data_IF_856456319946
#
_entry.id   IF_856456319946
#
_cell.length_a   1.000
_cell.length_b   1.000
_cell.length_c   1.000
_cell.angle_alpha   90.00
_cell.angle_beta   90.00
_cell.angle_gamma   90.00
#
_symmetry.space_group_name_H-M   'P 1'
#
loop_
_entity.id
_entity.type
_entity.pdbx_description
1 polymer ?
#
# COMPACT_ATOMS: atom_id res chain seq x y z
N UNK A 1 25.03 -0.87 19.03
CA UNK A 1 24.71 -0.06 17.48
C UNK A 1 25.04 -0.73 16.40
N UNK A 2 24.23 -1.50 16.53
CA UNK A 2 24.56 -2.14 14.82
C UNK A 2 23.99 -1.33 13.92
N UNK A 3 24.92 -1.06 12.68
CA UNK A 3 24.15 0.17 11.65
C UNK A 3 23.41 -1.04 11.39
N UNK A 4 22.42 -0.21 11.27
CA UNK A 4 21.14 -0.99 10.19
C UNK A 4 21.42 -0.53 9.00
N UNK A 5 21.85 0.21 8.76
CA UNK A 5 22.71 -0.29 7.10
C UNK A 5 24.09 -0.59 6.53
N UNK A 6 24.70 -1.47 7.76
CA UNK A 6 25.51 -2.05 7.18
C UNK A 6 24.94 -3.45 5.93
N UNK A 7 25.96 -3.26 5.25
CA UNK A 7 25.18 -3.87 3.75
C UNK A 7 25.94 -5.25 4.17
N UNK A 8 25.41 -6.60 4.15
CA UNK A 8 26.11 -7.67 4.13
C UNK A 8 26.82 -8.09 2.64
N UNK A 9 27.62 -9.16 2.66
CA UNK A 9 28.19 -9.74 1.02
C UNK A 9 26.77 -9.65 0.20
N UNK A 10 26.85 -8.72 -0.52
CA UNK A 10 25.85 -9.12 -2.12
C UNK A 10 25.15 -7.43 -1.80
N UNK A 11 25.53 -6.48 -0.69
CA UNK A 11 25.04 -4.93 -0.98
C UNK A 11 23.55 -4.23 -0.75
N UNK A 12 22.77 -5.72 -0.10
CA UNK A 12 21.59 -5.36 0.50
C UNK A 12 22.04 -5.34 1.92
N UNK A 13 20.41 -4.51 2.49
CA UNK A 13 20.32 -4.55 4.32
C UNK A 13 20.19 -5.15 4.54
N UNK A 14 19.99 -5.21 6.23
CA UNK A 14 19.37 -6.52 6.74
C UNK A 14 17.86 -6.87 6.47
N UNK A 15 17.41 -5.55 6.27
CA UNK A 15 16.10 -5.31 6.11
C UNK A 15 15.53 -5.95 4.66
N UNK A 16 16.54 -5.68 3.75
CA UNK A 16 16.23 -6.08 2.86
C UNK A 16 16.56 -7.71 2.57
N UNK A 17 17.21 -7.83 3.24
CA UNK A 17 17.07 -9.98 3.29
C UNK A 17 16.40 -10.61 3.96
N UNK A 18 15.97 -9.91 4.94
CA UNK A 18 14.41 -10.46 5.53
C UNK A 18 13.34 -10.68 4.63
N UNK A 19 13.35 -9.46 3.99
CA UNK A 19 11.96 -9.43 3.34
C UNK A 19 12.19 -10.60 1.78
N UNK A 20 13.52 -10.72 1.33
CA UNK A 20 13.84 -11.97 0.44
C UNK A 20 13.53 -13.59 1.21
N UNK A 21 13.92 -13.23 2.49
CA UNK A 21 13.77 -14.63 2.78
C UNK A 21 12.29 -14.80 3.22
N UNK A 22 11.58 -13.59 3.62
CA UNK A 22 10.17 -13.83 3.91
C UNK A 22 9.69 -14.18 2.44
N UNK A 23 9.86 -13.55 1.09
CA UNK A 23 9.35 -14.12 -0.03
C UNK A 23 9.28 -15.93 -0.16
N UNK A 24 10.69 -16.09 0.07
CA UNK A 24 10.72 -17.57 0.09
C UNK A 24 9.71 -18.04 0.93
N UNK A 25 9.80 -17.53 2.59
CA UNK A 25 8.91 -18.60 3.33
C UNK A 25 7.32 -18.76 3.26
N UNK A 26 6.70 -17.63 2.33
CA UNK A 26 5.79 -17.20 2.05
C UNK A 26 5.16 -17.79 0.42
N UNK A 27 6.24 -18.45 0.12
CA UNK A 27 5.61 -18.98 -1.65
C UNK A 27 5.30 -17.78 -2.35
N UNK A 28 6.09 -16.29 -2.25
CA UNK A 28 5.44 -15.05 -3.28
C UNK A 28 6.19 -15.72 -4.47
N UNK A 29 5.29 -15.35 -5.75
CA UNK A 29 5.91 -15.70 -6.99
C UNK A 29 5.37 -14.44 -7.83
N UNK A 30 4.86 -13.05 -7.48
CA UNK A 30 4.85 -11.86 -7.78
C UNK A 30 5.05 -10.48 -6.88
N UNK A 31 5.49 -9.59 -6.93
CA UNK A 31 5.51 -8.67 -6.22
C UNK A 31 5.01 -7.43 -7.04
N UNK A 32 4.11 -6.67 -6.38
CA UNK A 32 3.86 -5.38 -6.76
C UNK A 32 4.22 -4.30 -6.25
N UNK A 33 5.14 -3.41 -6.59
CA UNK A 33 5.87 -2.38 -6.81
C UNK A 33 5.02 -1.14 -6.48
N UNK A 34 4.58 -0.64 -5.74
CA UNK A 34 3.37 0.10 -5.78
C UNK A 34 4.04 1.33 -5.48
N UNK A 35 3.25 2.92 -5.81
CA UNK A 35 3.59 3.88 -6.08
C UNK A 35 2.18 5.00 -6.00
N UNK A 36 2.51 6.43 -5.63
CA UNK A 36 1.34 7.40 -5.12
C UNK A 36 1.60 8.27 -6.31
N UNK A 37 0.93 8.53 -7.41
CA UNK A 37 0.63 9.81 -8.03
C UNK A 37 0.12 10.84 -7.67
N UNK A 38 0.26 11.94 -7.69
CA UNK A 38 -0.11 13.60 -8.05
C UNK A 38 -1.51 13.80 -7.65
N UNK A 39 -2.42 13.29 -7.55
CA UNK A 39 -3.72 12.72 -7.56
C UNK A 39 -4.10 11.84 -6.39
N UNK A 40 -3.51 11.23 -5.62
CA UNK A 40 -3.51 10.25 -4.60
C UNK A 40 -3.86 8.87 -4.96
N UNK A 41 -3.02 8.24 -6.77
CA UNK A 41 -4.01 7.02 -6.96
C UNK A 41 -2.62 5.89 -6.81
N UNK A 42 -3.17 5.40 -6.34
CA UNK A 42 -2.50 4.13 -5.98
C UNK A 42 -2.00 3.72 -7.50
N UNK A 43 -0.72 3.41 -7.80
CA UNK A 43 -0.45 3.02 -8.93
C UNK A 43 0.70 1.72 -9.03
N UNK A 44 0.89 0.77 -9.55
CA UNK A 44 1.84 -0.53 -9.46
C UNK A 44 2.43 -1.19 -10.65
N UNK A 45 3.74 -1.32 -10.45
CA UNK A 45 4.07 -2.12 -11.65
C UNK A 45 4.53 -3.55 -10.88
N UNK A 46 4.02 -4.85 -11.37
CA UNK A 46 3.72 -6.46 -11.02
C UNK A 46 5.36 -6.85 -11.68
N UNK A 47 6.24 -7.26 -11.26
CA UNK A 47 7.30 -8.10 -11.23
C UNK A 47 7.34 -9.58 -10.65
N UNK A 48 7.94 -10.31 -11.37
CA UNK A 48 8.24 -11.56 -10.78
C UNK A 48 9.24 -11.78 -9.63
N UNK A 49 8.69 -12.75 -8.34
CA UNK A 49 9.57 -12.43 -6.99
C UNK A 49 10.96 -12.30 -6.88
N UNK A 50 11.39 -13.21 -8.15
CA UNK A 50 13.03 -13.59 -8.18
C UNK A 50 13.49 -12.60 -8.70
N UNK A 51 12.72 -11.15 -8.80
CA UNK A 51 13.42 -9.76 -9.19
C UNK A 51 13.74 -9.16 -8.33
N UNK A 52 13.34 -9.16 -6.79
CA UNK A 52 13.52 -8.59 -5.60
C UNK A 52 14.35 -8.08 -5.43
N UNK A 53 15.69 -8.60 -5.36
CA UNK A 53 17.04 -8.67 -5.30
C UNK A 53 17.66 -7.38 -5.82
N UNK A 54 17.18 -7.87 -7.47
CA UNK A 54 17.67 -6.66 -8.46
C UNK A 54 16.62 -5.16 -7.98
N UNK A 55 15.64 -5.32 -8.05
CA UNK A 55 14.67 -4.39 -7.27
C UNK A 55 15.03 -3.10 -6.17
N UNK A 56 15.72 -3.55 -5.03
CA UNK A 56 16.41 -3.47 -3.95
C UNK A 56 17.70 -3.18 -4.30
N UNK A 57 18.50 -3.44 -4.91
CA UNK A 57 19.57 -2.90 -5.42
C UNK A 57 19.89 -1.87 -6.20
N UNK A 58 19.45 -2.37 -7.85
CA UNK A 58 19.29 -1.35 -8.55
C UNK A 58 18.00 -0.21 -9.32
N UNK A 59 17.24 -0.92 -8.38
CA UNK A 59 15.49 -0.03 -8.55
C UNK A 59 14.82 -1.13 -10.35
N UNK A 60 13.62 -0.81 -10.02
CA UNK A 60 12.91 -1.19 -11.54
C UNK A 60 12.62 0.10 -12.08
N UNK A 61 13.01 -0.19 -13.52
CA UNK A 61 12.91 0.93 -14.22
C UNK A 61 11.61 0.97 -14.79
N UNK A 62 10.66 2.28 -14.97
CA UNK A 62 9.24 2.70 -15.77
C UNK A 62 9.40 3.55 -16.41
N UNK A 63 8.23 3.83 -17.30
CA UNK A 63 8.01 5.31 -18.18
C UNK A 63 7.21 6.14 -17.33
N UNK A 64 8.13 7.16 -16.60
CA UNK A 64 7.62 8.53 -15.45
C UNK A 64 6.80 9.31 -16.28
N UNK A 65 6.71 9.24 -17.77
CA UNK A 65 6.38 10.16 -18.46
C UNK A 65 4.42 9.91 -18.60
N UNK A 66 3.63 9.00 -18.42
CA UNK A 66 2.89 7.96 -18.23
C UNK A 66 1.73 8.33 -16.97
N UNK A 67 2.38 9.22 -16.00
CA UNK A 67 2.20 8.94 -14.65
C UNK A 67 1.72 10.73 -15.04
N UNK A 68 0.39 10.82 -14.27
CA UNK A 68 -0.67 12.21 -14.31
C UNK A 68 0.61 13.14 -13.58
N UNK A 69 1.24 14.42 -14.10
CA UNK A 69 1.83 15.59 -13.36
C UNK A 69 2.85 15.18 -12.61
N UNK A 70 3.48 13.56 -13.60
CA UNK A 70 4.95 13.75 -13.48
C UNK A 70 5.18 14.50 -15.39
N UNK A 71 6.66 14.78 -15.06
CA UNK A 71 7.60 15.75 -15.58
C UNK A 71 7.25 15.59 -17.11
N UNK A 72 7.74 16.75 -17.98
CA UNK A 72 7.20 16.44 -19.34
C UNK A 72 8.24 15.62 -20.02
N UNK A 73 7.86 15.18 -21.17
CA UNK A 73 8.32 13.86 -22.06
C UNK A 73 9.84 13.77 -21.95
N UNK A 74 10.63 14.54 -22.01
CA UNK A 74 12.28 14.30 -21.75
C UNK A 74 12.83 13.88 -20.69
N UNK A 75 12.09 13.51 -20.19
CA UNK A 75 12.47 13.08 -18.33
C UNK A 75 11.89 11.56 -18.03
N UNK A 76 11.34 10.46 -19.23
CA UNK A 76 10.40 9.34 -19.16
C UNK A 76 11.08 8.06 -18.27
N UNK A 77 12.19 8.03 -18.33
CA UNK A 77 13.16 6.85 -17.76
C UNK A 77 13.28 7.12 -16.00
N UNK A 78 12.45 6.36 -15.11
CA UNK A 78 12.63 6.83 -13.85
C UNK A 78 12.49 5.36 -13.24
N UNK A 79 12.91 5.50 -11.99
CA UNK A 79 13.31 3.77 -11.11
C UNK A 79 12.87 3.62 -9.55
N UNK A 80 11.87 2.65 -9.80
CA UNK A 80 11.33 2.58 -8.28
C UNK A 80 12.03 1.73 -7.56
N UNK A 81 12.09 2.38 -5.98
CA UNK A 81 13.36 1.88 -5.17
C UNK A 81 12.56 1.29 -4.12
N UNK A 82 12.10 -0.14 -3.80
CA UNK A 82 11.23 -0.34 -2.70
C UNK A 82 11.65 -0.19 -1.61
N UNK A 83 11.00 0.21 -0.68
CA UNK A 83 11.20 -0.05 0.93
C UNK A 83 10.76 -1.30 1.63
N UNK A 84 12.05 -1.58 2.18
CA UNK A 84 11.40 -3.21 2.80
C UNK A 84 10.47 -2.44 3.75
N UNK A 85 10.82 -1.67 4.85
CA UNK A 85 9.44 -1.47 5.93
C UNK A 85 8.35 -1.63 5.99
N UNK A 86 7.90 -1.56 4.23
CA UNK A 86 6.48 -1.68 3.88
C UNK A 86 6.38 -2.93 3.20
N UNK A 87 7.31 -4.25 3.23
CA UNK A 87 6.28 -5.71 2.72
C UNK A 87 5.35 -5.79 3.52
N UNK A 88 4.60 -6.57 2.43
CA UNK A 88 2.70 -7.20 3.18
C UNK A 88 2.80 -8.00 1.97
N UNK A 89 2.33 -9.50 2.40
CA UNK A 89 1.53 -10.52 1.30
C UNK A 89 0.46 -10.24 1.09
N UNK A 90 -0.30 -10.47 0.21
CA UNK A 90 -2.30 -9.87 0.22
C UNK A 90 -2.60 -11.59 0.05
N UNK A 91 -3.15 -11.55 1.48
CA UNK A 91 -4.01 -12.51 1.91
C UNK A 91 -4.52 -13.48 0.65
N UNK A 92 -5.88 -12.65 0.01
CA UNK A 92 -6.27 -12.95 -1.04
C UNK A 92 -5.49 -13.60 -2.34
N UNK A 93 -4.67 -13.81 -2.08
CA UNK A 93 -3.80 -14.49 -3.63
C UNK A 93 -2.87 -15.66 -3.25
N UNK A 94 -3.10 -16.09 -1.87
CA UNK A 94 -2.56 -17.32 -1.06
C UNK A 94 -3.82 -18.42 -0.99
N UNK A 95 -4.97 -18.23 -1.15
CA UNK A 95 -5.84 -19.37 -0.26
C UNK A 95 -6.42 -20.31 -2.11
N UNK A 96 -6.17 -20.72 -2.81
CA UNK A 96 -6.20 -20.86 -3.76
C UNK A 96 -5.15 -22.43 -4.33
N UNK A 97 -5.64 -23.41 -4.26
CA UNK A 97 -5.10 -24.63 -5.42
C UNK A 97 -4.39 -24.17 -6.56
N UNK A 98 -3.66 -23.72 -6.75
CA UNK A 98 -2.68 -23.17 -8.29
C UNK A 98 -2.55 -21.43 -8.24
N UNK A 99 -3.07 -20.73 -7.30
CA UNK A 99 -3.03 -19.54 -7.16
C UNK A 99 -1.79 -19.37 -6.76
N UNK A 100 -0.65 -18.12 -7.71
CA UNK A 100 0.25 -17.48 -7.34
C UNK A 100 0.36 -16.89 -6.24
N UNK A 101 1.11 -16.97 -5.33
CA UNK A 101 1.17 -15.75 -4.42
C UNK A 101 1.96 -14.52 -4.45
N UNK A 102 1.33 -13.61 -3.81
CA UNK A 102 1.54 -12.24 -4.48
C UNK A 102 2.08 -11.47 -2.88
N UNK A 103 2.49 -10.38 -3.22
CA UNK A 103 3.10 -9.57 -2.02
C UNK A 103 3.02 -7.79 -2.60
N UNK A 104 3.50 -7.13 -1.84
CA UNK A 104 3.24 -5.87 -2.30
C UNK A 104 4.41 -5.14 -1.33
N UNK A 105 5.08 -4.32 -2.45
CA UNK A 105 6.16 -3.38 -1.81
C UNK A 105 5.78 -2.03 -2.15
N UNK A 106 5.60 -0.87 -1.09
CA UNK A 106 5.60 0.81 -1.39
C UNK A 106 6.96 1.27 -1.67
N UNK A 107 6.87 1.89 -3.25
CA UNK A 107 8.48 2.33 -3.17
C UNK A 107 8.36 3.58 -3.49
N UNK A 108 10.05 4.12 -3.47
CA UNK A 108 10.33 5.79 -3.43
C UNK A 108 10.53 5.54 -5.29
N UNK A 109 10.55 6.94 -6.12
CA UNK A 109 10.92 7.42 -6.89
C UNK A 109 11.91 8.02 -6.95
N UNK A 110 12.79 7.48 -7.83
CA UNK A 110 14.18 8.22 -8.46
C UNK A 110 14.41 8.21 -9.63
N UNK A 111 15.57 9.39 -10.33
CA UNK A 111 16.05 9.29 -11.67
C UNK A 111 16.87 8.45 -11.84
N UNK A 112 17.34 8.33 -13.16
CA UNK A 112 18.27 7.68 -13.71
C UNK A 112 19.59 7.79 -12.77
N UNK A 113 19.67 8.75 -11.76
CA UNK A 113 21.43 9.37 -11.39
C UNK A 113 20.68 8.59 -10.23
N UNK A 114 20.16 8.21 -9.78
CA UNK A 114 19.54 7.89 -7.66
C UNK A 114 19.07 9.06 -7.47
N UNK A 115 18.63 10.54 -8.08
CA UNK A 115 18.16 11.40 -6.67
C UNK A 115 16.82 10.82 -6.84
N UNK A 116 16.39 11.43 -5.51
CA UNK A 116 15.08 11.55 -5.31
C UNK A 116 14.33 11.98 -6.49
N UNK A 117 12.92 11.68 -6.59
CA UNK A 117 12.00 12.99 -7.48
C UNK A 117 11.57 13.86 -6.64
N UNK A 118 11.49 14.66 -6.63
CA UNK A 118 11.02 16.00 -5.89
C UNK A 118 9.56 16.18 -6.11
N UNK A 119 8.86 15.52 -7.54
CA UNK A 119 7.45 15.81 -7.87
C UNK A 119 6.77 14.32 -7.19
N UNK A 120 7.60 13.24 -6.33
CA UNK A 120 6.67 12.36 -5.53
C UNK A 120 6.11 12.61 -4.58
N UNK A 121 4.72 12.36 -4.14
CA UNK A 121 3.99 12.56 -3.03
C UNK A 121 4.85 12.12 -1.82
N UNK A 122 5.14 11.11 -1.86
CA UNK A 122 5.73 10.18 -0.60
C UNK A 122 6.82 11.11 -0.49
N UNK A 123 8.01 11.51 -1.27
CA UNK A 123 9.04 11.95 -1.22
C UNK A 123 9.01 13.32 -0.72
N UNK A 124 8.12 14.37 -0.90
CA UNK A 124 7.37 15.22 -0.04
C UNK A 124 7.23 14.86 0.91
N UNK A 125 6.48 14.62 1.57
CA UNK A 125 6.16 14.19 3.42
C UNK A 125 7.08 13.51 3.94
N UNK A 126 8.35 12.69 3.18
CA UNK A 126 9.60 12.42 4.39
C UNK A 126 10.07 13.80 4.11
N UNK A 127 10.31 14.28 2.97
CA UNK A 127 11.20 16.35 3.64
C UNK A 127 10.25 16.92 4.39
N UNK A 128 8.66 16.66 4.54
CA UNK A 128 8.33 17.53 5.38
C UNK A 128 8.60 16.98 6.92
N UNK A 129 8.33 15.65 7.41
CA UNK A 129 8.73 15.01 8.62
C UNK A 129 10.13 15.18 8.34
N UNK A 130 11.05 15.35 7.83
CA UNK A 130 12.28 15.95 8.63
C UNK A 130 12.60 17.16 9.00
N UNK A 131 12.07 18.26 8.79
CA UNK A 131 11.94 19.34 9.26
C UNK A 131 11.29 20.00 10.80
N UNK A 132 10.25 18.66 10.28
CA UNK A 132 9.73 18.71 11.68
C UNK A 132 10.55 18.31 12.85
N UNK A 133 11.29 17.24 12.42
CA UNK A 133 11.88 16.61 13.43
C UNK A 133 12.92 17.94 13.86
N UNK A 134 14.06 18.37 13.06
CA UNK A 134 14.96 18.98 12.99
C UNK A 134 13.96 20.34 13.72
N UNK A 135 12.98 20.78 14.36
CA UNK A 135 12.27 21.29 15.12
C UNK A 135 11.99 21.19 16.38
N UNK A 136 12.69 19.41 16.69
CA UNK A 136 12.23 18.84 17.73
C UNK A 136 10.33 18.40 18.01
N UNK A 137 9.83 18.50 16.99
CA UNK A 137 8.55 17.97 16.92
C UNK A 137 8.03 16.02 16.40
N UNK A 138 7.58 15.60 17.11
CA UNK A 138 6.98 14.37 16.52
C UNK A 138 6.06 14.23 15.84
N UNK A 139 5.70 13.32 14.66
CA UNK A 139 3.74 14.02 14.09
C UNK A 139 3.75 12.02 14.24
N UNK A 140 2.32 12.09 14.37
CA UNK A 140 1.51 11.28 14.55
C UNK A 140 0.04 11.41 13.43
N UNK A 141 -0.16 10.38 12.84
CA UNK A 141 -1.62 10.68 12.15
C UNK A 141 -2.59 9.19 12.36
N UNK A 142 -3.83 9.89 12.85
CA UNK A 142 -4.84 9.01 13.14
C UNK A 142 -5.93 9.42 11.50
N UNK A 143 -5.89 8.48 10.63
CA UNK A 143 -6.71 8.76 9.78
C UNK A 143 -8.08 7.87 10.01
N UNK A 144 -9.29 8.24 9.61
CA UNK A 144 -10.55 7.90 10.01
C UNK A 144 -11.12 7.73 8.48
N UNK A 145 -10.87 6.92 7.74
CA UNK A 145 -11.38 7.13 6.38
C UNK A 145 -12.76 6.30 6.05
N UNK A 146 -14.10 7.01 6.40
CA UNK A 146 -15.53 6.50 5.87
C UNK A 146 -15.10 5.98 3.98
N UNK A 147 -16.18 5.23 4.19
CA UNK A 147 -16.05 4.32 2.76
C UNK A 147 -17.95 4.54 2.69
N UNK A 148 -18.37 3.72 1.26
CA UNK A 148 -19.76 3.24 0.99
C UNK A 148 -19.36 1.91 0.14
N UNK A 149 -20.79 0.89 0.19
CA UNK A 149 -20.82 0.08 -0.31
C UNK A 149 -22.47 -0.08 -1.28
N UNK A 150 -22.17 0.10 -2.42
CA UNK A 150 -23.12 0.03 -3.19
C UNK A 150 -23.97 -1.40 -4.01
N UNK A 151 -25.19 -1.64 -4.18
CA UNK A 151 -25.28 -2.80 -5.19
C UNK A 151 -24.72 -2.71 -6.63
N UNK A 152 -24.43 -3.77 -6.72
CA UNK A 152 -24.26 -3.89 -8.57
C UNK A 152 -25.16 -4.65 -9.14
N UNK A 153 -25.53 -4.16 -10.60
CA UNK A 153 -26.18 -4.51 -11.48
C UNK A 153 -26.07 -5.98 -11.77
N UNK A 154 -27.04 -6.51 -12.55
CA UNK A 154 -27.18 -8.29 -13.42
C UNK A 154 -25.73 -8.54 -13.94
N UNK A 155 -25.20 -7.19 -14.66
CA UNK A 155 -23.55 -7.06 -15.25
C UNK A 155 -22.64 -6.66 -14.59
N UNK A 156 -23.16 -6.96 -12.92
CA UNK A 156 -21.80 -6.35 -12.22
C UNK A 156 -21.02 -5.15 -12.12
N UNK A 157 -21.94 -4.16 -12.77
CA UNK A 157 -21.90 -2.95 -13.04
C UNK A 157 -22.11 -2.52 -11.07
N UNK A 158 -21.35 -1.35 -10.99
CA UNK A 158 -21.59 -0.83 -9.60
C UNK A 158 -23.21 0.26 -9.75
N UNK A 159 -23.65 0.54 -8.97
CA UNK A 159 -25.05 1.18 -9.15
C UNK A 159 -24.63 2.39 -8.20
N UNK A 160 -25.75 3.08 -8.19
CA UNK A 160 -25.88 4.03 -6.99
C UNK A 160 -26.62 4.06 -5.87
N UNK A 161 -27.48 2.59 -5.90
CA UNK A 161 -28.15 2.05 -4.80
C UNK A 161 -27.48 1.80 -3.84
N UNK A 162 -27.78 2.26 -2.32
CA UNK A 162 -26.83 1.62 -0.93
C UNK A 162 -27.15 0.13 -0.68
N UNK A 163 -26.10 -0.56 -0.54
CA UNK A 163 -26.30 -1.91 -0.36
C UNK A 163 -27.31 -2.54 1.25
N UNK A 164 -27.50 -1.15 1.85
CA UNK A 164 -28.12 -1.52 2.99
C UNK A 164 -29.13 0.08 3.50
N UNK A 165 -29.81 -0.02 4.41
CA UNK A 165 -30.40 1.23 4.87
C UNK A 165 -29.98 1.66 6.51
N UNK A 166 -29.16 1.37 6.54
CA UNK A 166 -28.04 1.57 8.17
C UNK A 166 -28.44 3.33 8.38
N UNK A 167 -27.66 2.55 9.88
CA UNK A 167 -27.28 4.74 10.23
C UNK A 167 -26.28 4.02 11.17
N UNK A 168 -26.28 5.71 12.11
CA UNK A 168 -25.14 5.91 13.14
C UNK A 168 -25.34 4.77 13.75
N UNK A 169 -24.38 3.30 14.18
CA UNK A 169 -24.37 2.27 14.95
C UNK A 169 -25.22 1.28 15.00
N UNK A 170 -26.19 1.47 13.98
CA UNK A 170 -27.33 0.48 13.56
C UNK A 170 -26.54 -1.09 14.35
N UNK A 171 -27.39 -1.46 14.55
CA UNK A 171 -27.07 -3.07 14.33
C UNK A 171 -27.90 -4.39 13.61
N UNK A 172 -27.47 -5.16 12.65
CA UNK A 172 -28.55 -5.52 12.18
C UNK A 172 -29.90 -6.40 12.96
N UNK A 173 -30.95 -6.08 12.55
CA UNK A 173 -31.22 -6.19 10.85
C UNK A 173 -30.95 -4.74 9.89
N UNK A 174 -30.26 -3.87 10.59
CA UNK A 174 -30.60 -3.20 9.25
C UNK A 174 -29.00 -2.77 8.87
N UNK A 175 -28.23 -2.67 9.56
CA UNK A 175 -26.77 -3.17 9.05
C UNK A 175 -26.31 -4.40 8.69
N UNK A 176 -26.22 -4.72 7.30
CA UNK A 176 -26.60 -5.64 6.83
C UNK A 176 -24.94 -5.66 6.11
N UNK A 177 -23.79 -5.23 6.33
CA UNK A 177 -22.38 -4.84 6.19
C UNK A 177 -21.34 -5.15 7.51
N UNK A 178 -21.79 -6.47 7.75
CA UNK A 178 -21.29 -6.43 9.99
C UNK A 178 -20.00 -7.47 9.29
N UNK A 179 -20.82 -8.15 8.48
CA UNK A 179 -19.57 -9.44 7.62
C UNK A 179 -18.82 -9.02 6.94
N UNK A 180 -19.08 -8.35 5.84
CA UNK A 180 -17.95 -7.17 5.09
C UNK A 180 -17.17 -6.46 5.52
N UNK A 181 -17.67 -5.75 6.66
CA UNK A 181 -16.52 -5.29 7.56
C UNK A 181 -15.91 -6.06 8.29
N UNK A 182 -16.25 -7.29 8.71
CA UNK A 182 -15.25 -8.12 9.58
C UNK A 182 -14.43 -8.89 8.74
N UNK A 183 -14.69 -9.11 7.06
CA UNK A 183 -13.78 -9.64 6.52
C UNK A 183 -12.14 -8.56 5.33
N UNK A 184 -13.09 -7.48 5.78
CA UNK A 184 -11.80 -6.30 5.59
C UNK A 184 -10.85 -6.20 7.23
N UNK A 185 -11.56 -6.24 8.16
CA UNK A 185 -10.86 -6.02 9.30
C UNK A 185 -10.05 -7.63 9.02
N UNK A 186 -10.28 -8.79 9.08
CA UNK A 186 -8.92 -9.65 9.49
C UNK A 186 -8.15 -9.59 7.74
N UNK A 187 -8.36 -9.17 7.04
CA UNK A 187 -7.69 -8.98 5.42
C UNK A 187 -6.42 -8.05 5.89
N UNK A 188 -6.86 -6.91 6.66
CA UNK A 188 -5.80 -5.52 7.36
C UNK A 188 -5.08 -6.46 8.53
N UNK A 189 -5.43 -7.16 8.87
CA UNK A 189 -4.86 -7.32 10.29
C UNK A 189 -3.56 -8.50 9.87
N UNK A 190 -4.59 -9.56 8.99
CA UNK A 190 -3.36 -10.45 8.20
C UNK A 190 -2.00 -9.97 7.32
N UNK A 191 -2.65 -8.65 7.17
CA UNK A 191 -1.79 -7.66 6.30
C UNK A 191 -0.72 -6.33 7.68
N UNK A 192 -0.65 -7.11 8.81
CA UNK A 192 0.29 -6.23 9.83
C UNK A 192 -1.21 -5.09 10.49
N UNK A 193 -1.86 -4.40 9.74
CA UNK A 193 -2.47 -3.29 10.70
C UNK A 193 -3.37 -3.51 12.17
N UNK A 194 -3.21 -2.36 12.43
CA UNK A 194 -3.77 -2.76 13.89
C UNK A 194 -5.20 -1.81 13.70
N UNK A 195 -6.42 -2.66 14.28
CA UNK A 195 -7.43 -2.29 14.24
C UNK A 195 -7.86 -2.02 15.32
N UNK A 196 -8.60 -0.56 15.43
CA UNK A 196 -9.24 -0.31 16.67
C UNK A 196 -11.04 -0.30 16.83
N UNK A 197 -11.38 -0.41 15.68
CA UNK A 197 -12.85 -0.21 15.83
C UNK A 197 -13.82 -0.14 14.19
N UNK A 198 -14.59 -0.76 14.40
CA UNK A 198 -15.52 -0.40 13.14
C UNK A 198 -16.77 -0.46 13.44
N UNK A 199 -17.30 0.46 12.71
CA UNK A 199 -19.39 0.71 12.70
C UNK A 199 -19.88 1.44 11.11
N UNK A 200 -20.91 1.04 11.69
CA UNK A 200 -21.75 1.81 10.44
C UNK A 200 -21.81 3.21 10.69
N UNK A 201 -22.20 4.12 9.27
CA UNK A 201 -21.72 5.56 9.53
C UNK A 201 -23.60 6.12 9.33
N UNK A 202 -23.22 7.00 9.67
CA UNK A 202 -24.60 8.20 9.53
C UNK A 202 -25.35 7.92 8.38
N UNK A 203 -25.20 8.03 7.16
CA UNK A 203 -26.15 7.53 5.88
C UNK A 203 -25.97 6.65 5.81
N UNK A 204 -26.70 5.74 4.96
CA UNK A 204 -27.19 4.58 4.31
C UNK A 204 -26.33 4.05 3.44
N UNK A 205 -25.82 2.90 3.73
CA UNK A 205 -24.85 2.06 2.99
C UNK A 205 -23.42 2.68 3.41
N UNK A 206 -22.93 3.68 4.59
CA UNK A 206 -21.75 4.26 4.70
C UNK A 206 -21.12 3.58 5.95
N UNK A 207 -19.94 3.60 5.76
CA UNK A 207 -18.90 2.79 6.90
C UNK A 207 -17.92 3.25 6.98
N UNK A 208 -17.21 3.26 8.40
CA UNK A 208 -16.27 3.63 8.56
C UNK A 208 -15.35 2.28 9.79
N UNK A 209 -13.52 2.20 9.42
CA UNK A 209 -12.60 1.24 10.40
C UNK A 209 -11.80 2.13 10.22
N UNK A 210 -11.51 2.17 12.09
CA UNK A 210 -10.40 2.92 12.57
C UNK A 210 -9.42 1.99 12.86
N UNK A 211 -7.99 2.74 12.70
CA UNK A 211 -6.36 2.34 12.73
C UNK A 211 -6.02 3.30 13.78
N UNK A 212 -5.22 2.64 14.45
CA UNK A 212 -4.12 2.87 15.40
C UNK A 212 -3.10 3.77 14.80
N UNK A 213 -3.01 4.94 15.63
CA UNK A 213 -2.05 6.05 15.21
C UNK A 213 -0.78 5.61 15.67
#
# INVERSE_FOLDING_TARGET
MTDEHAKPDGGLTAKEQAVLDEIEEENVDFLRLQFTDILGVVKNVSVPAHQAEKAFTEGIYFDGSSIEGFVRIQESDMRLVPDPDTFAVLPWRSDGDGDSGAARLICDIVTTEGEPFVGGPRQVLKSVLEKADDMGYSVSIGPEPEFFLFEKDEDGNATTIPHDNGGYFDLAPKDLASDVRKEIIFTLEDMGFEIEASHHEVAEGQHEINFKY
#
